data_IF_509368684849
#
_entry.id   IF_509368684849
#
_cell.length_a   1.000
_cell.length_b   1.000
_cell.length_c   1.000
_cell.angle_alpha   90.00
_cell.angle_beta   90.00
_cell.angle_gamma   90.00
#
_symmetry.space_group_name_H-M   'P 1'
#
loop_
_entity.id
_entity.type
_entity.pdbx_description
1 polymer ?
#
# COMPACT_ATOMS: atom_id res chain seq x y z
N UNK A 1 15.97 18.82 -2.23
CA UNK A 1 14.52 18.77 -2.10
C UNK A 1 14.14 17.88 -1.51
N UNK A 2 13.24 17.53 -0.45
CA UNK A 2 12.06 16.92 0.16
C UNK A 2 11.57 15.99 -0.61
N UNK A 3 11.82 14.59 -0.98
CA UNK A 3 11.07 13.79 -1.83
C UNK A 3 9.60 13.95 -1.47
N UNK A 4 9.26 14.09 -0.37
CA UNK A 4 7.71 14.34 0.14
C UNK A 4 7.00 15.71 -0.08
N UNK A 5 8.34 16.77 -0.60
CA UNK A 5 7.48 17.73 -0.68
C UNK A 5 6.99 18.06 -2.43
N UNK A 6 8.32 17.26 -2.81
CA UNK A 6 8.05 17.10 -4.67
C UNK A 6 6.71 16.30 -5.09
N UNK A 7 6.59 15.13 -4.12
CA UNK A 7 5.55 13.98 -4.24
C UNK A 7 3.81 15.04 -3.63
N UNK A 8 3.71 15.34 -3.21
CA UNK A 8 2.88 16.57 -2.78
C UNK A 8 2.20 17.54 -4.06
N UNK A 9 3.83 18.05 -4.58
CA UNK A 9 3.52 19.21 -5.45
C UNK A 9 2.67 18.50 -6.96
N UNK A 10 3.01 17.36 -7.03
CA UNK A 10 2.91 15.86 -8.15
C UNK A 10 1.48 15.97 -8.07
N UNK A 11 0.61 15.87 -6.87
CA UNK A 11 -0.66 15.21 -6.38
C UNK A 11 -1.25 16.67 -6.88
N UNK A 12 -0.79 18.05 -5.94
CA UNK A 12 -1.55 19.12 -6.92
C UNK A 12 -1.86 19.71 -7.98
N UNK A 13 -0.67 19.19 -8.66
CA UNK A 13 -0.62 19.70 -10.01
C UNK A 13 -1.62 19.22 -10.76
N UNK A 14 -1.61 17.51 -10.71
CA UNK A 14 -3.01 16.77 -11.11
C UNK A 14 -3.86 17.29 -10.45
N UNK A 15 -4.70 17.64 -9.55
CA UNK A 15 -5.77 18.22 -9.17
C UNK A 15 -6.02 19.09 -9.92
N UNK A 16 -5.37 20.11 -9.84
CA UNK A 16 -5.09 21.72 -10.83
C UNK A 16 -5.61 21.04 -12.68
N UNK A 17 -4.97 20.64 -12.82
CA UNK A 17 -4.97 19.88 -14.40
C UNK A 17 -6.22 19.13 -14.41
N UNK A 18 -6.83 18.58 -13.43
CA UNK A 18 -8.58 17.52 -13.35
C UNK A 18 -9.42 19.32 -12.94
N UNK A 19 -9.27 20.18 -12.51
CA UNK A 19 -9.92 21.16 -12.43
C UNK A 19 -10.38 21.97 -13.56
N UNK A 20 -9.44 22.31 -14.28
CA UNK A 20 -9.34 22.92 -15.78
C UNK A 20 -10.31 22.10 -16.48
N UNK A 21 -10.13 22.91 -18.01
CA UNK A 21 -11.43 22.75 -19.17
C UNK A 21 -10.40 21.27 -19.95
N UNK A 22 -9.03 21.19 -19.64
CA UNK A 22 -8.61 20.51 -20.49
C UNK A 22 -8.12 18.73 -19.91
N UNK A 23 -8.10 17.91 -21.32
CA UNK A 23 -8.21 16.78 -20.76
C UNK A 23 -6.98 15.70 -22.46
N UNK A 24 -6.94 14.83 -21.83
CA UNK A 24 -6.19 13.99 -23.28
C UNK A 24 -7.25 12.80 -23.20
N UNK A 25 -7.08 12.20 -24.60
CA UNK A 25 -8.15 11.56 -25.17
C UNK A 25 -7.03 10.06 -25.07
N UNK A 26 -5.89 10.25 -25.33
CA UNK A 26 -5.41 8.58 -25.14
C UNK A 26 -3.89 9.15 -24.29
N UNK A 27 -3.35 8.38 -23.31
CA UNK A 27 -2.21 8.41 -22.73
C UNK A 27 -0.68 9.16 -23.75
N UNK A 28 -1.14 8.74 -24.58
CA UNK A 28 0.54 9.27 -25.56
C UNK A 28 0.16 10.79 -26.46
N UNK A 29 -1.02 11.34 -26.03
CA UNK A 29 -1.24 12.63 -26.93
C UNK A 29 -0.52 13.63 -26.29
N UNK A 30 0.42 14.35 -27.34
CA UNK A 30 1.20 15.11 -27.15
C UNK A 30 0.50 16.74 -26.02
N UNK A 31 -0.77 16.95 -26.58
CA UNK A 31 -1.07 18.04 -26.68
C UNK A 31 -2.71 17.70 -26.05
N UNK A 32 -3.40 18.45 -24.93
CA UNK A 32 -4.76 18.45 -24.41
C UNK A 32 -5.58 18.71 -25.33
N UNK A 33 -6.85 18.34 -25.14
CA UNK A 33 -7.91 19.26 -26.00
C UNK A 33 -8.87 20.12 -25.00
N UNK A 34 -9.56 20.82 -25.33
CA UNK A 34 -10.01 21.66 -24.83
C UNK A 34 -11.98 21.54 -24.55
N UNK A 35 -12.47 21.88 -23.65
CA UNK A 35 -14.03 22.16 -23.49
C UNK A 35 -14.51 20.91 -22.62
N UNK A 36 -13.21 20.52 -21.75
CA UNK A 36 -13.53 18.96 -20.61
C UNK A 36 -14.71 19.94 -19.90
N UNK A 37 -15.60 19.28 -19.29
CA UNK A 37 -16.98 19.31 -18.22
C UNK A 37 -16.26 19.32 -17.15
N UNK A 38 -16.58 20.81 -16.40
CA UNK A 38 -16.19 21.14 -15.33
C UNK A 38 -16.51 19.33 -14.05
N UNK A 39 -14.99 19.35 -13.79
CA UNK A 39 -15.12 18.18 -11.94
C UNK A 39 -15.89 18.44 -11.33
N UNK A 40 -16.54 17.63 -10.91
CA UNK A 40 -17.98 17.80 -9.60
C UNK A 40 -17.21 17.67 -8.23
N UNK A 41 -16.50 16.27 -8.45
CA UNK A 41 -15.72 15.74 -7.33
C UNK A 41 -14.19 15.00 -7.87
N UNK A 42 -13.53 15.33 -7.17
CA UNK A 42 -11.71 14.68 -7.51
C UNK A 42 -11.70 13.70 -6.31
N UNK A 43 -11.32 12.05 -7.28
CA UNK A 43 -11.04 11.10 -6.03
C UNK A 43 -9.69 11.01 -6.41
N UNK A 44 -8.75 10.60 -5.67
CA UNK A 44 -7.27 9.99 -5.45
C UNK A 44 -7.67 9.14 -4.99
N UNK A 45 -7.27 8.15 -5.74
CA UNK A 45 -7.77 6.45 -6.37
C UNK A 45 -6.28 5.85 -5.93
N UNK A 46 -4.75 6.77 -5.59
CA UNK A 46 -3.69 5.93 -4.70
C UNK A 46 -3.91 6.49 -3.77
N UNK A 47 -3.22 5.38 -3.14
CA UNK A 47 -2.95 5.12 -0.75
C UNK A 47 -2.04 6.16 -0.73
N UNK A 48 -0.86 6.50 -1.77
CA UNK A 48 0.18 7.15 -1.35
C UNK A 48 -0.15 8.47 -1.80
N UNK A 49 -0.39 8.85 -2.50
CA UNK A 49 -1.28 10.35 -2.88
C UNK A 49 -2.60 10.91 -1.78
N UNK A 50 -3.39 9.49 -1.36
CA UNK A 50 -4.23 9.90 -0.73
C UNK A 50 -3.57 10.54 0.86
N UNK A 51 -2.38 9.69 0.81
CA UNK A 51 -1.57 10.10 2.78
C UNK A 51 -0.96 11.55 2.62
N UNK A 52 -0.19 12.18 1.28
CA UNK A 52 0.18 12.81 1.37
C UNK A 52 -0.05 13.96 0.62
N UNK A 53 -1.00 14.11 0.02
CA UNK A 53 -1.58 14.81 -0.80
C UNK A 53 -3.17 15.39 -0.64
N UNK A 54 -3.92 14.68 0.21
CA UNK A 54 -5.47 15.24 0.21
C UNK A 54 -5.90 15.92 1.26
N UNK A 55 -4.86 16.61 2.24
CA UNK A 55 -4.95 17.70 2.87
C UNK A 55 -4.84 19.25 2.13
N UNK A 56 -4.00 18.78 1.45
CA UNK A 56 -3.49 20.42 0.36
C UNK A 56 -4.03 20.28 -0.49
N UNK A 57 -4.83 19.58 -0.95
CA UNK A 57 -6.09 19.34 -2.53
C UNK A 57 -6.98 19.43 -1.50
N UNK A 58 -7.55 19.52 -0.23
CA UNK A 58 -8.64 19.69 0.14
C UNK A 58 -8.51 21.61 0.56
N UNK A 59 -7.72 21.98 1.02
CA UNK A 59 -7.25 23.25 1.53
C UNK A 59 -7.67 24.18 0.43
N UNK A 60 -6.22 23.40 -0.85
CA UNK A 60 -6.35 24.38 -1.99
C UNK A 60 -8.10 24.88 -2.83
N UNK A 61 -9.06 23.73 -2.74
CA UNK A 61 -10.65 23.36 -3.13
C UNK A 61 -11.24 24.24 -2.43
N UNK A 62 -10.85 24.47 -0.82
CA UNK A 62 -11.94 25.47 0.01
C UNK A 62 -11.37 26.79 -0.16
N UNK A 63 -10.10 27.00 -0.43
CA UNK A 63 -9.77 28.49 0.02
C UNK A 63 -10.27 28.92 -1.54
N UNK A 64 -9.92 28.54 -2.88
CA UNK A 64 -10.42 28.58 -4.10
C UNK A 64 -12.13 28.85 -4.77
N UNK A 65 -13.26 28.47 -3.23
CA UNK A 65 -14.12 28.50 -3.49
C UNK A 65 -14.81 27.64 -4.45
N UNK A 66 -14.38 26.63 -5.13
CA UNK A 66 -14.64 25.53 -6.01
C UNK A 66 -15.78 24.94 -6.17
N UNK A 67 -16.62 24.92 -4.72
CA UNK A 67 -17.74 23.88 -4.65
C UNK A 67 -17.14 22.42 -4.78
N UNK A 68 -16.01 22.28 -5.47
CA UNK A 68 -15.50 20.68 -5.89
C UNK A 68 -14.88 19.95 -4.52
N UNK A 69 -15.37 18.44 -4.55
CA UNK A 69 -14.97 17.99 -3.05
C UNK A 69 -14.10 17.11 -3.66
N UNK A 70 -12.72 16.72 -2.91
CA UNK A 70 -11.72 15.65 -2.84
C UNK A 70 -12.21 14.73 -2.07
N UNK A 71 -12.41 13.37 -2.62
CA UNK A 71 -11.76 12.17 -1.48
C UNK A 71 -10.81 10.87 -2.10
N UNK A 72 -10.34 10.78 -0.90
CA UNK A 72 -9.13 9.80 -0.76
C UNK A 72 -9.40 8.11 -0.48
N UNK A 73 -9.03 7.76 -0.68
CA UNK A 73 -9.47 5.79 -0.69
C UNK A 73 -8.69 5.10 0.56
N UNK A 74 -7.91 6.16 0.89
CA UNK A 74 -7.85 5.69 2.72
C UNK A 74 -9.01 5.89 3.78
N UNK A 75 -9.67 6.96 3.39
CA UNK A 75 -10.80 7.11 3.93
C UNK A 75 -11.96 6.51 4.15
N UNK A 76 -12.29 5.89 2.53
CA UNK A 76 -13.36 4.97 2.56
C UNK A 76 -13.02 3.95 2.87
N UNK A 77 -11.73 3.28 2.76
CA UNK A 77 -11.39 1.94 3.31
C UNK A 77 -11.33 1.98 4.89
N UNK A 78 -11.55 2.78 5.98
CA UNK A 78 -11.27 2.81 7.00
C UNK A 78 -12.94 2.83 7.21
N UNK A 79 -13.65 3.96 6.29
CA UNK A 79 -14.72 3.62 6.68
C UNK A 79 -15.47 2.41 6.44
N UNK A 80 -15.41 1.49 6.01
CA UNK A 80 -15.49 0.54 5.01
C UNK A 80 -15.52 -0.61 6.27
N UNK A 81 -13.99 -0.44 6.83
CA UNK A 81 -13.36 -1.60 8.35
C UNK A 81 -14.41 -1.23 9.27
N UNK A 82 -14.51 0.09 10.11
CA UNK A 82 -15.34 0.44 11.12
C UNK A 82 -16.60 0.30 11.09
N UNK A 83 -17.50 -0.04 9.60
CA UNK A 83 -18.92 -0.32 9.49
C UNK A 83 -18.92 -1.86 9.49
N UNK A 84 -17.69 -2.77 9.39
CA UNK A 84 -17.81 -3.99 9.39
C UNK A 84 -17.16 -4.49 10.69
N UNK A 85 -16.28 -3.72 11.44
CA UNK A 85 -16.10 -3.88 13.04
C UNK A 85 -17.74 -3.77 13.64
N UNK A 86 -18.58 -2.70 13.65
CA UNK A 86 -19.64 -2.43 13.88
C UNK A 86 -20.54 -3.38 14.10
N UNK A 87 -20.68 -4.06 12.78
CA UNK A 87 -21.49 -5.42 12.12
C UNK A 87 -21.08 -6.38 12.63
N UNK A 88 -19.94 -6.56 12.94
CA UNK A 88 -19.67 -8.18 13.56
C UNK A 88 -19.93 -8.15 15.38
N UNK A 89 -21.51 -8.58 15.87
CA UNK A 89 -21.43 -8.75 17.28
C UNK A 89 -20.73 -9.37 18.09
N UNK A 90 -19.78 -10.05 17.81
CA UNK A 90 -19.11 -10.95 18.70
C UNK A 90 -17.83 -10.53 18.97
N UNK A 91 -17.71 -9.06 19.55
CA UNK A 91 -16.23 -8.28 19.89
C UNK A 91 -17.44 -7.70 21.31
N UNK A 92 -17.19 -8.36 22.71
CA UNK A 92 -17.47 -7.34 23.87
C UNK A 92 -17.06 -6.40 23.63
N UNK A 93 -17.72 -4.95 24.23
CA UNK A 93 -17.16 -4.12 24.55
C UNK A 93 -16.15 -3.69 25.06
N UNK A 94 -15.40 -4.54 25.51
CA UNK A 94 -13.82 -4.29 26.38
C UNK A 94 -12.58 -4.94 24.96
N UNK A 95 -13.07 -5.59 23.88
CA UNK A 95 -11.89 -6.42 23.64
C UNK A 95 -11.34 -5.23 22.20
N UNK A 96 -9.75 -5.71 22.86
CA UNK A 96 -8.95 -4.61 21.65
C UNK A 96 -9.25 -5.56 20.66
N UNK A 97 -9.04 -4.85 19.61
CA UNK A 97 -9.12 -5.39 18.09
C UNK A 97 -7.64 -5.10 17.17
N UNK A 98 -6.96 -6.02 16.78
CA UNK A 98 -6.31 -5.86 15.86
C UNK A 98 -6.62 -5.81 14.22
N UNK A 99 -5.96 -5.05 13.12
CA UNK A 99 -6.14 -4.81 11.95
C UNK A 99 -4.83 -4.29 10.98
N UNK A 100 -4.90 -5.41 10.30
CA UNK A 100 -3.58 -5.33 9.60
C UNK A 100 -3.42 -4.95 8.13
N UNK A 101 -2.35 -3.96 7.93
CA UNK A 101 -2.56 -2.62 6.91
C UNK A 101 -1.13 -3.81 5.97
N UNK A 102 -1.29 -3.63 4.91
CA UNK A 102 -0.45 -3.98 3.98
C UNK A 102 -0.01 -3.01 3.10
N UNK A 103 0.73 -1.95 2.90
CA UNK A 103 0.71 -0.95 1.99
C UNK A 103 1.93 -0.72 1.24
N UNK A 104 2.57 0.03 0.51
CA UNK A 104 3.81 0.49 -0.11
C UNK A 104 4.34 1.17 0.98
N UNK A 105 5.57 1.28 0.75
CA UNK A 105 6.49 2.09 1.85
C UNK A 105 6.25 3.21 2.49
N UNK A 106 6.18 4.03 1.29
CA UNK A 106 5.80 5.49 1.69
C UNK A 106 4.39 5.66 1.96
N UNK A 107 3.44 4.61 1.50
CA UNK A 107 1.80 4.44 2.46
C UNK A 107 2.65 4.15 3.98
N UNK A 108 2.96 3.15 4.44
CA UNK A 108 2.95 2.82 5.70
C UNK A 108 3.57 4.16 6.75
N UNK A 109 4.78 4.50 5.93
CA UNK A 109 6.18 5.79 6.34
C UNK A 109 5.65 7.12 6.92
N UNK A 110 4.08 7.12 6.15
CA UNK A 110 3.38 7.94 6.08
C UNK A 110 2.28 7.80 7.77
N UNK A 111 1.86 7.40 8.06
CA UNK A 111 1.81 7.21 9.47
C UNK A 111 -0.27 6.94 8.74
N UNK A 112 -0.69 7.44 7.93
CA UNK A 112 -2.23 7.65 7.18
C UNK A 112 -3.28 6.93 7.73
N UNK A 113 -2.76 5.59 7.28
CA UNK A 113 -4.15 4.39 8.07
C UNK A 113 -4.55 4.52 9.10
N UNK A 114 -2.91 4.59 10.31
CA UNK A 114 -3.65 5.00 11.76
C UNK A 114 -4.26 5.86 11.93
N UNK A 115 -3.49 7.14 11.58
CA UNK A 115 -4.06 8.49 12.07
C UNK A 115 -6.24 8.59 11.43
N UNK A 116 -6.09 8.05 10.53
CA UNK A 116 -6.97 7.99 9.62
C UNK A 116 -8.40 7.00 10.56
N UNK A 117 -7.84 5.71 10.77
CA UNK A 117 -8.19 4.83 12.02
C UNK A 117 -8.75 5.22 13.08
N UNK A 118 -7.77 5.95 14.00
CA UNK A 118 -8.15 6.76 15.52
C UNK A 118 -9.02 7.77 15.08
N UNK A 119 -9.28 8.59 14.61
CA UNK A 119 -10.23 9.74 13.93
C UNK A 119 -10.94 9.33 13.63
N UNK A 120 -11.51 8.39 12.55
CA UNK A 120 -12.78 7.94 11.92
C UNK A 120 -13.29 7.25 12.84
N UNK A 121 -12.93 6.61 13.88
CA UNK A 121 -13.00 5.56 14.93
C UNK A 121 -14.03 6.59 16.07
N UNK A 122 -13.39 7.86 16.51
CA UNK A 122 -13.56 8.71 17.69
C UNK A 122 -14.37 9.20 17.02
N UNK A 123 -14.83 9.76 15.79
CA UNK A 123 -15.68 10.57 15.06
C UNK A 123 -17.06 9.65 15.07
N UNK A 124 -16.63 8.29 14.80
CA UNK A 124 -18.59 7.72 15.15
C UNK A 124 -18.51 7.31 16.19
N UNK A 125 -17.88 7.39 17.28
CA UNK A 125 -18.29 7.06 19.17
C UNK A 125 -17.85 5.20 19.29
N UNK A 126 -16.98 4.78 18.15
CA UNK A 126 -16.67 3.41 18.41
C UNK A 126 -15.42 3.68 19.92
N UNK A 127 -15.61 2.75 20.64
CA UNK A 127 -15.10 2.39 22.05
C UNK A 127 -13.89 1.74 22.34
N UNK A 128 -13.92 0.56 21.17
CA UNK A 128 -12.82 -0.37 21.17
C UNK A 128 -11.58 0.03 20.64
N UNK A 129 -10.37 -0.42 21.59
CA UNK A 129 -9.11 -0.42 21.55
C UNK A 129 -8.64 -1.05 19.94
N UNK A 130 -8.49 -0.23 18.63
CA UNK A 130 -7.91 -1.33 17.53
C UNK A 130 -6.14 -0.61 17.29
N UNK A 131 -5.80 -1.80 17.39
CA UNK A 131 -4.08 -2.18 17.28
C UNK A 131 -4.42 -2.12 15.80
N UNK A 132 -3.43 -1.12 15.06
CA UNK A 132 -2.57 -1.35 13.92
C UNK A 132 -1.55 -1.68 13.73
N UNK A 133 -1.56 -2.93 12.47
CA UNK A 133 -0.43 -3.68 12.43
C UNK A 133 0.33 -3.79 11.38
N UNK A 134 0.77 -2.70 10.95
CA UNK A 134 1.67 -2.16 9.64
C UNK A 134 2.84 -3.11 8.92
N UNK A 135 3.01 -3.22 7.32
CA UNK A 135 3.80 -3.98 6.87
C UNK A 135 4.27 -3.30 5.69
N UNK A 136 5.06 -3.14 5.58
CA UNK A 136 5.71 -2.22 4.32
C UNK A 136 5.92 -3.13 3.21
N UNK A 137 4.81 -3.01 1.55
CA UNK A 137 5.04 -4.14 1.15
C UNK A 137 5.67 -3.99 0.27
N UNK A 138 7.47 -4.13 0.60
CA UNK A 138 8.59 -3.82 -0.21
C UNK A 138 7.94 -4.61 -1.81
N UNK A 139 8.33 -3.75 -3.40
CA UNK A 139 8.43 -4.09 -4.35
C UNK A 139 7.34 -5.18 -4.99
N UNK A 140 5.80 -5.00 -3.79
CA UNK A 140 4.76 -5.86 -4.34
C UNK A 140 3.96 -5.22 -5.43
N UNK A 141 3.76 -3.85 -5.48
CA UNK A 141 2.93 -2.91 -6.19
C UNK A 141 3.96 -3.36 -7.71
N UNK A 142 5.12 -2.73 -7.75
CA UNK A 142 5.87 -3.42 -9.15
C UNK A 142 6.12 -4.40 -9.36
N UNK A 143 5.51 -5.54 -8.46
CA UNK A 143 5.53 -7.04 -8.93
C UNK A 143 4.09 -6.78 -9.70
N UNK A 144 3.15 -6.23 -9.41
CA UNK A 144 1.99 -6.53 -10.05
C UNK A 144 1.87 -5.85 -11.11
N UNK A 145 2.89 -4.37 -11.11
CA UNK A 145 3.16 -4.18 -12.64
C UNK A 145 4.04 -5.07 -13.85
N UNK A 146 4.66 -5.97 -13.49
CA UNK A 146 5.44 -6.70 -13.98
C UNK A 146 6.08 -5.59 -14.12
N UNK A 147 6.77 -5.36 -13.01
CA UNK A 147 8.81 -4.32 -13.41
C UNK A 147 9.67 -5.09 -13.37
N UNK A 148 10.36 -5.36 -14.33
CA UNK A 148 11.54 -6.26 -14.85
C UNK A 148 12.62 -6.60 -13.22
N UNK A 149 12.56 -5.72 -13.51
CA UNK A 149 13.60 -5.41 -12.03
C UNK A 149 13.12 -6.53 -10.46
N UNK A 150 11.70 -6.55 -10.46
CA UNK A 150 10.56 -7.12 -9.20
C UNK A 150 10.34 -8.38 -9.95
N UNK A 151 9.84 -8.51 -11.49
CA UNK A 151 9.24 -9.61 -11.90
C UNK A 151 9.82 -9.98 -13.49
N UNK A 152 10.45 -11.02 -13.58
CA UNK A 152 10.63 -11.05 -15.02
C UNK A 152 10.93 -12.69 -15.35
N UNK A 153 9.58 -13.49 -16.01
CA UNK A 153 9.52 -14.15 -16.77
C UNK A 153 10.49 -15.09 -17.52
N UNK A 154 11.14 -14.07 -18.32
CA UNK A 154 11.96 -14.71 -19.20
C UNK A 154 13.46 -15.52 -18.87
N UNK A 155 13.17 -14.87 -17.28
CA UNK A 155 14.78 -15.51 -16.80
C UNK A 155 14.47 -16.83 -15.68
N UNK A 156 15.90 -17.42 -15.78
CA UNK A 156 15.27 -18.93 -15.24
C UNK A 156 16.50 -18.98 -14.11
N UNK A 157 17.54 -17.75 -13.99
CA UNK A 157 18.42 -17.50 -12.91
C UNK A 157 18.35 -16.47 -12.06
N UNK A 158 18.61 -15.97 -11.14
CA UNK A 158 18.50 -14.68 -10.35
C UNK A 158 19.42 -13.61 -11.11
N UNK A 159 19.16 -12.91 -10.62
CA UNK A 159 19.44 -11.71 -11.56
C UNK A 159 20.45 -9.83 -10.68
N UNK A 160 21.35 -9.22 -11.00
CA UNK A 160 22.10 -8.23 -10.50
C UNK A 160 20.55 -7.08 -9.91
N UNK A 161 20.04 -7.02 -10.95
CA UNK A 161 19.13 -5.54 -11.18
C UNK A 161 17.57 -6.37 -10.16
N UNK A 162 17.85 -7.03 -9.36
CA UNK A 162 16.77 -7.19 -8.64
C UNK A 162 16.57 -6.30 -7.54
N UNK A 163 15.38 -5.70 -7.32
CA UNK A 163 15.34 -5.09 -6.05
C UNK A 163 13.73 -5.38 -5.27
N UNK A 164 13.63 -6.26 -5.05
CA UNK A 164 12.47 -6.87 -4.33
C UNK A 164 12.76 -7.21 -3.40
N UNK A 165 12.33 -8.11 -2.43
CA UNK A 165 12.83 -8.61 -1.18
C UNK A 165 13.86 -9.04 -1.11
N UNK A 166 15.37 -8.99 -0.30
CA UNK A 166 16.37 -10.48 -0.14
C UNK A 166 15.86 -10.99 1.21
N UNK A 167 17.01 -11.97 1.35
CA UNK A 167 16.82 -12.69 2.56
C UNK A 167 17.60 -11.59 3.60
N UNK A 168 16.79 -11.71 4.42
CA UNK A 168 17.33 -10.35 5.91
C UNK A 168 16.29 -10.82 7.07
N UNK A 169 16.54 -10.02 7.87
CA UNK A 169 15.80 -9.44 9.20
C UNK A 169 14.82 -8.20 9.37
N UNK A 170 14.84 -7.71 8.43
CA UNK A 170 13.90 -6.30 7.85
C UNK A 170 12.40 -6.87 7.64
N UNK A 171 11.21 -5.61 8.24
CA UNK A 171 9.57 -6.21 7.94
C UNK A 171 9.86 -6.88 6.90
N UNK A 172 10.01 -5.65 6.01
CA UNK A 172 9.60 -6.60 4.50
C UNK A 172 10.66 -7.69 4.08
N UNK A 173 11.47 -8.35 4.63
CA UNK A 173 12.35 -9.78 3.92
C UNK A 173 11.94 -10.52 3.92
N UNK A 174 12.61 -11.60 3.31
CA UNK A 174 12.68 -12.99 3.36
C UNK A 174 12.92 -13.83 4.60
N UNK A 175 12.61 -13.90 5.43
CA UNK A 175 13.19 -14.81 6.68
C UNK A 175 13.52 -16.12 6.73
N UNK A 176 14.22 -16.61 6.67
CA UNK A 176 14.65 -17.88 6.32
C UNK A 176 13.66 -18.58 7.40
N UNK A 177 13.80 -18.47 8.45
CA UNK A 177 13.13 -18.92 9.73
C UNK A 177 11.77 -19.69 9.38
N UNK A 178 10.79 -18.62 8.43
CA UNK A 178 9.31 -18.30 8.10
C UNK A 178 9.47 -19.28 6.81
N UNK A 179 10.61 -19.73 5.52
CA UNK A 179 10.24 -20.37 4.43
C UNK A 179 9.31 -21.24 4.58
N UNK A 180 9.18 -22.25 5.21
CA UNK A 180 8.25 -22.96 4.87
C UNK A 180 6.73 -22.68 5.47
N UNK A 181 6.42 -21.81 6.03
CA UNK A 181 5.22 -20.87 6.15
C UNK A 181 4.32 -20.04 4.86
N UNK A 182 5.79 -19.25 3.98
CA UNK A 182 5.46 -18.48 3.07
C UNK A 182 4.50 -19.56 2.05
N UNK A 183 4.64 -20.91 2.08
CA UNK A 183 4.22 -21.60 1.10
C UNK A 183 4.46 -20.83 -0.73
N UNK A 184 5.69 -20.68 -0.89
CA UNK A 184 5.94 -20.12 -1.98
C UNK A 184 5.84 -21.38 -3.14
N UNK A 185 5.27 -20.55 -4.10
CA UNK A 185 5.18 -21.45 -5.38
C UNK A 185 6.49 -21.50 -6.02
N UNK A 186 7.03 -22.24 -6.23
CA UNK A 186 8.04 -22.65 -7.03
C UNK A 186 8.51 -22.95 -8.47
N UNK A 187 6.94 -22.93 -8.90
CA UNK A 187 6.57 -23.58 -10.85
C UNK A 187 6.88 -22.67 -11.34
N UNK A 188 7.27 -22.61 -13.06
CA UNK A 188 7.66 -21.57 -14.04
C UNK A 188 8.21 -20.56 -13.63
N UNK A 189 9.58 -20.64 -12.86
CA UNK A 189 10.38 -19.62 -12.66
C UNK A 189 9.54 -18.78 -11.58
N UNK A 190 8.92 -19.09 -10.60
CA UNK A 190 8.07 -18.09 -9.99
C UNK A 190 8.86 -18.01 -8.73
N UNK A 191 10.32 -18.21 -8.55
CA UNK A 191 11.37 -18.27 -7.72
C UNK A 191 12.40 -18.27 -8.27
N UNK A 192 13.39 -17.57 -8.31
CA UNK A 192 14.67 -17.63 -8.92
C UNK A 192 16.03 -17.84 -7.82
N UNK A 193 16.68 -18.88 -7.39
CA UNK A 193 17.24 -19.20 -6.46
C UNK A 193 19.11 -19.72 -6.75
N UNK A 194 20.28 -18.95 -6.30
CA UNK A 194 20.93 -19.40 -6.27
C UNK A 194 21.52 -20.18 -4.90
N UNK A 195 22.63 -21.71 -4.91
CA UNK A 195 23.00 -21.89 -3.35
C UNK A 195 24.74 -21.95 -3.99
N UNK A 196 24.89 -21.65 -2.87
CA UNK A 196 26.82 -22.03 -2.52
C UNK A 196 27.03 -23.42 -2.53
N UNK A 197 28.38 -23.71 -2.76
CA UNK A 197 28.73 -24.58 -2.19
C UNK A 197 28.16 -25.41 -0.95
N UNK A 198 27.99 -25.13 0.20
CA UNK A 198 27.78 -25.36 1.14
C UNK A 198 26.40 -25.75 1.60
N UNK A 199 25.38 -25.26 0.74
CA UNK A 199 23.90 -25.35 0.29
C UNK A 199 23.53 -24.51 0.70
N UNK A 200 23.63 -23.12 1.38
CA UNK A 200 23.09 -22.13 1.32
C UNK A 200 22.88 -21.25 0.77
N UNK A 201 21.22 -20.61 0.78
CA UNK A 201 21.25 -19.71 -0.36
C UNK A 201 22.25 -18.31 -0.68
N UNK A 202 22.76 -18.46 -1.80
CA UNK A 202 23.76 -17.00 -2.69
C UNK A 202 22.52 -15.69 -2.78
N UNK A 203 21.26 -16.51 -3.46
CA UNK A 203 20.28 -15.84 -4.08
C UNK A 203 19.34 -15.99 -3.93
N UNK A 204 18.21 -15.80 -3.26
CA UNK A 204 16.91 -16.17 -3.63
C UNK A 204 15.93 -14.84 -3.51
N UNK A 205 15.31 -15.08 -4.66
CA UNK A 205 14.41 -13.83 -5.72
C UNK A 205 13.22 -14.13 -5.44
N UNK A 206 12.03 -13.71 -5.35
CA UNK A 206 10.50 -13.69 -5.95
C UNK A 206 10.33 -12.95 -7.18
N UNK A 207 9.85 -13.83 -7.69
CA UNK A 207 9.43 -13.86 -9.31
C UNK A 207 7.99 -13.93 -9.95
N UNK A 208 7.15 -13.77 -8.86
CA UNK A 208 5.43 -13.58 -9.12
C UNK A 208 4.41 -12.73 -7.91
N UNK A 209 4.20 -12.07 -8.55
CA UNK A 209 3.20 -11.52 -7.66
C UNK A 209 2.41 -11.96 -6.37
N UNK A 210 2.10 -13.49 -6.68
CA UNK A 210 1.49 -13.94 -6.12
C UNK A 210 2.29 -15.04 -4.97
N UNK A 211 3.71 -14.51 -4.70
CA UNK A 211 4.91 -14.93 -3.97
C UNK A 211 5.24 -13.68 -3.32
N UNK A 212 5.20 -12.18 -3.70
CA UNK A 212 4.83 -11.00 -3.04
C UNK A 212 3.92 -10.93 -1.97
N UNK A 213 2.74 -11.16 -2.16
CA UNK A 213 1.35 -11.52 -1.48
C UNK A 213 1.50 -12.90 -0.37
N UNK A 214 2.30 -13.53 -0.69
CA UNK A 214 2.59 -14.47 0.45
C UNK A 214 3.55 -13.99 1.65
N UNK A 215 4.32 -13.62 1.04
CA UNK A 215 5.55 -13.35 1.87
C UNK A 215 5.05 -12.13 2.65
N UNK A 216 4.09 -11.11 2.44
CA UNK A 216 3.82 -9.92 3.06
C UNK A 216 2.63 -10.54 4.11
N UNK A 217 1.37 -11.14 3.52
CA UNK A 217 0.95 -11.74 4.41
C UNK A 217 1.18 -12.64 5.84
N UNK A 218 2.39 -13.16 5.33
CA UNK A 218 2.76 -14.12 6.90
C UNK A 218 3.50 -13.07 7.36
N UNK A 219 4.61 -12.07 6.83
CA UNK A 219 5.39 -11.15 7.63
C UNK A 219 4.18 -10.65 8.74
N UNK A 220 3.06 -10.30 8.41
CA UNK A 220 1.94 -9.53 8.82
C UNK A 220 1.40 -10.53 9.98
N UNK A 221 1.54 -11.51 10.08
CA UNK A 221 0.88 -12.52 10.89
C UNK A 221 1.79 -12.89 12.06
N UNK A 222 2.97 -12.97 11.52
CA UNK A 222 4.33 -13.09 12.23
C UNK A 222 4.50 -11.79 13.18
N UNK A 223 4.38 -10.66 12.51
CA UNK A 223 4.89 -9.55 13.80
C UNK A 223 3.35 -9.41 14.04
N UNK A 224 2.53 -9.93 14.30
CA UNK A 224 0.83 -9.69 15.32
C UNK A 224 1.55 -10.53 16.19
N UNK A 225 1.81 -11.84 15.55
CA UNK A 225 2.03 -12.73 17.13
C UNK A 225 3.52 -12.37 17.93
N UNK A 226 4.69 -11.82 17.21
CA UNK A 226 5.08 -11.57 18.10
C UNK A 226 5.07 -10.47 18.84
N UNK A 227 3.89 -9.69 18.74
CA UNK A 227 4.14 -8.38 19.21
C UNK A 227 2.98 -8.65 21.10
N UNK A 228 2.82 -10.38 20.92
CA UNK A 228 2.40 -10.77 22.39
C UNK A 228 0.85 -10.61 22.43
N UNK A 229 0.08 -9.91 21.40
CA UNK A 229 -1.36 -9.50 21.22
C UNK A 229 -1.95 -10.50 21.84
N UNK A 230 -3.41 -11.00 22.25
CA UNK A 230 -3.90 -11.89 22.34
C UNK A 230 -5.25 -11.78 21.76
N UNK A 231 -5.02 -10.63 20.49
CA UNK A 231 -6.54 -10.49 19.56
C UNK A 231 -6.43 -11.05 18.46
N UNK A 232 -6.92 -11.51 17.92
CA UNK A 232 -7.76 -12.23 16.24
C UNK A 232 -6.86 -10.91 15.74
N UNK A 233 -6.10 -11.57 14.40
CA UNK A 233 -6.09 -10.35 13.55
C UNK A 233 -6.83 -10.01 12.61
#
# INVERSE_FOLDING_TARGET
ENKQDFFKELVVKDALFLLGDKYYENPMDKKPLGNKAQSKILVIACNTATAWGLEDVGTLLNESETGVKVIGVINAGVNALLDKIAKTNSVEKEDSLAVGVLATVGTIASGAYERTIMQEREAKGHKEFIKVVNIPCVGFAEAVDREKDFVNVELTSPRESYRGPVLGQNEGDIKMSLLPAYSFEYNDGAILREKDASGNYKAFQLNSAQNYARLHLVNLVEKHRQSGAKVPL
#
